data_IF_491430038833
#
_entry.id   IF_491430038833
#
_cell.length_a   1.000
_cell.length_b   1.000
_cell.length_c   1.000
_cell.angle_alpha   90.00
_cell.angle_beta   90.00
_cell.angle_gamma   90.00
#
_symmetry.space_group_name_H-M   'P 1'
#
loop_
_entity.id
_entity.type
_entity.pdbx_description
1 polymer ?
#
# COMPACT_ATOMS: atom_id res chain seq x y z
N UNK A 1 16.12 15.31 10.26
CA UNK A 1 16.41 16.20 9.31
C UNK A 1 14.75 17.53 8.92
N UNK A 2 13.74 17.27 7.94
CA UNK A 2 12.55 17.92 7.78
C UNK A 2 12.04 17.78 9.01
N UNK A 3 11.49 16.72 9.53
CA UNK A 3 10.78 17.04 10.77
C UNK A 3 11.58 17.56 12.09
N UNK A 4 13.26 17.87 11.90
CA UNK A 4 13.34 18.52 13.18
C UNK A 4 13.35 19.87 13.13
N UNK A 5 13.04 20.74 11.55
CA UNK A 5 12.78 21.84 11.67
C UNK A 5 11.56 22.29 11.55
N UNK A 6 10.78 21.16 11.62
CA UNK A 6 9.04 21.68 11.22
C UNK A 6 8.82 21.28 12.57
N UNK A 7 9.24 20.60 13.77
CA UNK A 7 8.97 20.93 15.20
C UNK A 7 9.82 22.02 15.82
N UNK A 8 10.74 22.89 15.66
CA UNK A 8 11.23 24.17 15.74
C UNK A 8 12.50 23.95 16.49
N UNK A 9 12.78 22.75 17.04
CA UNK A 9 13.98 22.75 17.70
C UNK A 9 15.23 23.25 17.34
N UNK A 10 15.47 23.68 16.12
CA UNK A 10 16.23 23.43 15.96
C UNK A 10 16.34 24.66 14.32
N UNK A 11 16.77 25.71 14.39
CA UNK A 11 16.84 26.62 13.27
C UNK A 11 17.03 25.87 11.67
N UNK A 12 16.57 26.23 10.76
CA UNK A 12 16.71 25.69 9.52
C UNK A 12 18.10 25.55 9.10
N UNK A 13 18.64 26.82 9.20
CA UNK A 13 20.09 27.14 9.03
C UNK A 13 21.33 26.16 9.68
N UNK A 14 20.98 25.71 10.55
CA UNK A 14 21.95 24.77 11.31
C UNK A 14 22.13 23.04 10.78
N UNK A 15 20.39 23.10 11.09
CA UNK A 15 20.05 21.45 10.62
C UNK A 15 20.64 21.42 8.73
N UNK A 16 20.52 22.66 8.13
CA UNK A 16 20.63 22.59 6.76
C UNK A 16 22.68 22.14 6.46
N UNK A 17 23.55 23.00 7.59
CA UNK A 17 24.56 23.03 7.88
C UNK A 17 25.05 21.32 8.60
N UNK A 18 24.45 20.86 9.52
CA UNK A 18 24.84 19.64 9.53
C UNK A 18 24.67 18.66 8.54
N UNK A 19 23.66 18.55 7.99
CA UNK A 19 23.66 17.74 6.39
C UNK A 19 24.12 18.27 5.57
N UNK A 20 24.76 19.17 5.41
CA UNK A 20 25.52 19.83 4.19
C UNK A 20 24.89 20.11 3.06
N UNK A 21 23.71 20.37 2.94
CA UNK A 21 22.58 20.86 2.15
C UNK A 21 22.00 22.23 1.94
N UNK A 22 22.13 23.14 0.92
CA UNK A 22 21.60 24.14 0.72
C UNK A 22 20.10 23.89 1.49
N UNK A 23 19.41 25.09 1.67
CA UNK A 23 18.40 26.07 2.62
C UNK A 23 17.55 25.56 1.52
N UNK A 24 17.45 26.04 -0.17
CA UNK A 24 16.80 25.52 -0.88
C UNK A 24 16.18 24.21 -1.46
N UNK A 25 17.21 23.41 -0.91
CA UNK A 25 16.94 22.04 -0.84
C UNK A 25 16.22 21.41 0.31
N UNK A 26 16.41 21.46 1.39
CA UNK A 26 15.40 21.23 2.50
C UNK A 26 14.36 21.48 2.51
N UNK A 27 13.66 23.04 1.80
CA UNK A 27 12.53 23.48 1.62
C UNK A 27 11.91 22.65 0.37
N UNK A 28 12.59 22.06 -0.82
CA UNK A 28 11.91 21.28 -1.58
C UNK A 28 11.89 19.83 -0.97
N UNK A 29 12.44 19.80 0.20
CA UNK A 29 12.46 18.29 0.52
C UNK A 29 11.19 18.40 1.79
N UNK A 30 10.88 19.68 2.35
CA UNK A 30 9.93 20.03 3.46
C UNK A 30 8.22 19.89 2.40
N UNK A 31 7.89 20.29 1.41
CA UNK A 31 7.27 20.47 0.91
C UNK A 31 6.19 19.30 0.18
N UNK A 32 7.39 18.30 -0.64
CA UNK A 32 7.36 16.63 -1.00
C UNK A 32 6.57 16.08 0.16
N UNK A 33 8.15 16.54 1.49
CA UNK A 33 6.89 15.61 2.79
C UNK A 33 5.31 15.92 3.18
N UNK A 34 5.57 17.15 3.51
CA UNK A 34 4.11 17.31 3.41
C UNK A 34 2.64 16.97 2.89
N UNK A 35 3.30 17.47 1.61
CA UNK A 35 2.17 17.05 0.37
C UNK A 35 2.17 15.12 0.31
N UNK A 36 2.95 14.48 0.67
CA UNK A 36 2.96 13.25 0.49
C UNK A 36 2.35 12.91 2.04
N UNK A 37 2.43 13.27 2.91
CA UNK A 37 2.07 13.67 4.38
C UNK A 37 0.45 13.62 3.90
N UNK A 38 -0.14 14.57 3.25
CA UNK A 38 -1.36 15.35 3.37
C UNK A 38 -2.05 14.21 2.29
N UNK A 39 -1.31 13.94 1.00
CA UNK A 39 -2.04 12.95 0.03
C UNK A 39 -2.27 10.88 1.23
N UNK A 40 -1.19 11.09 2.10
CA UNK A 40 -1.47 9.92 3.44
C UNK A 40 -2.78 9.71 3.78
N UNK A 41 -2.70 10.97 4.41
CA UNK A 41 -4.27 11.11 5.15
C UNK A 41 -5.22 11.06 4.83
N UNK A 42 -4.99 12.56 3.84
CA UNK A 42 -6.64 12.04 2.46
C UNK A 42 -6.77 11.02 1.91
N UNK A 43 -6.38 10.11 1.26
CA UNK A 43 -5.88 8.86 0.70
C UNK A 43 -5.87 7.76 2.14
N UNK A 44 -6.28 8.47 3.72
CA UNK A 44 -6.12 7.54 4.63
C UNK A 44 -6.07 5.98 5.04
N UNK A 45 -6.28 5.12 3.73
CA UNK A 45 -6.52 3.85 3.87
C UNK A 45 -5.56 3.31 2.51
N UNK A 46 -4.39 3.25 2.01
CA UNK A 46 -3.76 3.06 1.17
C UNK A 46 -4.40 1.71 -0.10
N UNK A 47 -5.33 2.70 -0.65
CA UNK A 47 -6.03 1.61 -1.53
C UNK A 47 -6.31 0.32 -1.53
N UNK A 48 -7.16 0.27 -0.37
CA UNK A 48 -7.95 -0.78 0.20
C UNK A 48 -8.55 -1.62 -0.35
N UNK A 49 -9.09 -0.61 -1.52
CA UNK A 49 -10.39 -0.52 -2.56
C UNK A 49 -9.78 -0.99 -3.52
N UNK A 50 -8.17 -1.09 -4.02
CA UNK A 50 -7.79 -1.39 -5.56
C UNK A 50 -7.64 -2.61 -5.29
N UNK A 51 -7.64 -3.36 -4.28
CA UNK A 51 -7.66 -5.09 -4.44
C UNK A 51 -8.98 -5.58 -3.91
N UNK A 52 -9.45 -4.86 -3.01
CA UNK A 52 -10.89 -5.48 -2.98
C UNK A 52 -11.60 -5.96 -4.26
N UNK A 53 -12.00 -5.57 -5.20
CA UNK A 53 -12.32 -5.73 -6.04
C UNK A 53 -11.94 -7.23 -7.03
N UNK A 54 -10.62 -7.01 -7.16
CA UNK A 54 -9.70 -8.36 -7.29
C UNK A 54 -9.77 -9.86 -6.64
N UNK A 55 -9.77 -9.16 -5.14
CA UNK A 55 -9.69 -10.18 -4.47
C UNK A 55 -11.14 -10.66 -4.29
N UNK A 56 -12.79 -9.79 -4.53
CA UNK A 56 -13.98 -10.53 -4.34
C UNK A 56 -13.78 -11.57 -5.83
N UNK A 57 -13.54 -11.33 -6.94
CA UNK A 57 -13.68 -11.63 -8.13
C UNK A 57 -12.62 -13.06 -8.33
N UNK A 58 -11.34 -13.38 -7.68
CA UNK A 58 -10.65 -14.39 -7.16
C UNK A 58 -11.62 -15.74 -6.70
N UNK A 59 -11.79 -14.99 -5.64
CA UNK A 59 -12.45 -15.91 -4.56
C UNK A 59 -13.96 -16.37 -5.15
N UNK A 60 -14.23 -15.76 -6.02
CA UNK A 60 -15.92 -16.08 -6.85
C UNK A 60 -15.13 -17.12 -7.87
N UNK A 61 -14.06 -16.79 -8.14
CA UNK A 61 -13.54 -18.17 -9.45
C UNK A 61 -13.38 -19.24 -8.86
N UNK A 62 -12.29 -19.20 -7.07
CA UNK A 62 -11.75 -20.37 -6.70
C UNK A 62 -13.11 -21.18 -6.36
N UNK A 63 -14.32 -20.38 -5.78
CA UNK A 63 -15.74 -21.48 -5.37
C UNK A 63 -15.86 -21.88 -6.30
N UNK A 64 -16.13 -20.99 -7.92
CA UNK A 64 -16.49 -22.39 -8.49
C UNK A 64 -15.83 -23.55 -8.94
N UNK A 65 -14.52 -23.55 -9.00
CA UNK A 65 -13.37 -24.07 -9.48
C UNK A 65 -13.80 -25.45 -8.31
N UNK A 66 -13.89 -25.26 -6.94
CA UNK A 66 -13.76 -26.19 -6.05
C UNK A 66 -15.25 -27.30 -6.39
N UNK A 67 -16.28 -26.07 -6.84
CA UNK A 67 -17.53 -26.85 -6.98
C UNK A 67 -17.49 -27.98 -8.20
N UNK A 68 -16.76 -27.35 -8.68
CA UNK A 68 -16.25 -28.34 -10.20
C UNK A 68 -15.46 -29.99 -10.10
N UNK A 69 -14.39 -29.57 -8.99
CA UNK A 69 -13.59 -30.08 -8.50
C UNK A 69 -14.44 -31.32 -7.83
N UNK A 70 -15.11 -31.24 -6.77
CA UNK A 70 -16.19 -31.83 -5.88
C UNK A 70 -17.34 -32.55 -6.71
N UNK A 71 -17.88 -31.79 -7.70
CA UNK A 71 -18.67 -33.24 -8.82
C UNK A 71 -17.28 -33.95 -9.72
N UNK A 72 -16.69 -33.58 -10.29
CA UNK A 72 -15.62 -34.45 -10.78
C UNK A 72 -15.19 -35.32 -9.48
N UNK A 73 -14.61 -35.11 -8.40
CA UNK A 73 -14.39 -36.57 -8.25
C UNK A 73 -15.69 -37.73 -7.37
N UNK A 74 -16.86 -36.88 -7.33
CA UNK A 74 -17.95 -37.67 -6.92
C UNK A 74 -18.20 -38.57 -8.33
N UNK A 75 -18.47 -37.88 -9.77
CA UNK A 75 -18.63 -38.57 -11.12
C UNK A 75 -17.11 -39.45 -11.12
N UNK A 76 -16.07 -39.50 -10.69
CA UNK A 76 -14.86 -40.10 -11.25
C UNK A 76 -15.12 -41.75 -9.76
N UNK A 77 -15.59 -41.08 -8.63
CA UNK A 77 -15.88 -42.37 -7.74
C UNK A 77 -17.34 -43.04 -8.16
N UNK A 78 -18.13 -42.57 -8.75
CA UNK A 78 -19.17 -43.07 -9.50
C UNK A 78 -19.06 -44.20 -10.63
N UNK A 79 -18.50 -43.69 -11.51
CA UNK A 79 -17.92 -44.48 -12.46
C UNK A 79 -16.61 -45.32 -12.76
N UNK A 80 -15.77 -44.90 -11.33
CA UNK A 80 -14.43 -45.38 -11.18
C UNK A 80 -14.55 -46.94 -10.64
N UNK A 81 -15.94 -47.28 -10.45
CA UNK A 81 -16.04 -48.64 -9.66
C UNK A 81 -16.39 -49.61 -10.66
N UNK A 82 -15.52 -50.36 -11.58
CA UNK A 82 -15.50 -51.26 -12.27
C UNK A 82 -14.29 -52.31 -12.10
#
# INVERSE_FOLDING_TARGET
MVLEGLKEKRPVAEICRQHRISQTLYYRWRDKFLEGGKKGLVNGAGDDNAYKAEIEKLQKIIGKQAIQIEILKKTAELFGTK
#
